data_IF_109731802676
#
_entry.id   IF_109731802676
#
_cell.length_a   1.000
_cell.length_b   1.000
_cell.length_c   1.000
_cell.angle_alpha   90.00
_cell.angle_beta   90.00
_cell.angle_gamma   90.00
#
_symmetry.space_group_name_H-M   'P 1'
#
loop_
_entity.id
_entity.type
_entity.pdbx_description
1 polymer ?
#
# COMPACT_ATOMS: atom_id res chain seq x y z
N UNK A 1 -9.06 -1.89 9.84
CA UNK A 1 -9.80 -3.29 9.95
C UNK A 1 -8.84 -3.98 9.40
N UNK A 2 -8.76 -5.29 10.62
CA UNK A 2 -8.14 -6.61 10.83
C UNK A 2 -8.71 -7.38 10.06
N UNK A 3 -7.33 -8.31 9.56
CA UNK A 3 -8.24 -9.81 9.01
C UNK A 3 -8.20 -10.52 10.41
N UNK A 4 -9.47 -10.99 10.52
CA UNK A 4 -9.42 -11.69 12.02
C UNK A 4 -9.84 -13.41 11.74
N UNK A 5 -9.83 -13.36 10.62
CA UNK A 5 -10.29 -14.97 10.08
C UNK A 5 -9.25 -15.72 9.62
N UNK A 6 -8.62 -15.08 8.35
CA UNK A 6 -7.00 -15.18 8.30
C UNK A 6 -7.66 -14.91 6.65
N UNK A 7 -8.60 -15.18 5.99
CA UNK A 7 -9.05 -15.79 4.95
C UNK A 7 -8.10 -14.72 4.12
N UNK A 8 -7.70 -13.49 4.21
CA UNK A 8 -7.11 -12.47 3.33
C UNK A 8 -5.39 -12.50 3.31
N UNK A 9 -5.16 -12.76 4.68
CA UNK A 9 -3.94 -13.18 4.67
C UNK A 9 -3.12 -14.53 3.83
N UNK A 10 -4.23 -15.64 3.85
CA UNK A 10 -4.09 -16.78 3.05
C UNK A 10 -4.47 -16.67 1.33
N UNK A 11 -5.21 -15.92 1.09
CA UNK A 11 -5.41 -15.82 0.08
C UNK A 11 -4.58 -14.76 -1.14
N UNK A 12 -3.67 -13.87 -0.08
CA UNK A 12 -3.37 -12.38 -0.94
C UNK A 12 -1.90 -12.50 -0.03
N UNK A 13 -1.61 -13.03 0.68
CA UNK A 13 -0.15 -12.12 1.75
C UNK A 13 0.82 -13.49 1.27
N UNK A 14 -0.23 -14.73 2.41
CA UNK A 14 0.71 -16.05 2.40
C UNK A 14 -0.24 -17.37 2.53
N UNK A 15 -0.32 -18.05 1.68
CA UNK A 15 -1.12 -19.46 2.30
C UNK A 15 -0.40 -20.36 2.69
N UNK A 16 0.60 -19.88 4.17
CA UNK A 16 1.08 -20.45 4.93
C UNK A 16 1.21 -19.61 6.09
N UNK A 17 0.29 -18.79 6.19
CA UNK A 17 -0.22 -17.60 7.05
C UNK A 17 1.26 -16.62 8.11
N UNK A 18 1.69 -16.85 6.96
CA UNK A 18 3.11 -15.87 7.13
C UNK A 18 2.79 -13.91 7.59
N UNK A 19 3.05 -13.35 8.61
CA UNK A 19 3.38 -12.16 8.92
C UNK A 19 4.17 -11.55 7.69
N UNK A 20 3.58 -10.86 6.63
CA UNK A 20 4.63 -10.20 5.59
C UNK A 20 4.65 -9.01 5.65
N UNK A 21 5.11 -7.77 5.91
CA UNK A 21 5.07 -6.19 5.93
C UNK A 21 4.72 -6.05 4.41
N UNK A 22 3.65 -5.49 3.97
CA UNK A 22 2.87 -4.80 2.81
C UNK A 22 2.19 -3.86 2.97
N UNK A 23 2.29 -2.92 1.70
CA UNK A 23 1.25 -1.63 1.76
C UNK A 23 0.66 -1.82 -0.31
N UNK A 24 -0.71 -2.07 0.50
CA UNK A 24 -0.74 -2.72 -1.02
C UNK A 24 -2.36 -1.93 -1.57
N UNK A 25 -2.35 -1.13 -2.76
CA UNK A 25 -3.65 -0.80 -3.66
C UNK A 25 -4.40 -1.81 -4.09
N UNK A 26 -5.48 -1.28 -3.53
CA UNK A 26 -7.28 -2.17 -4.13
C UNK A 26 -7.67 -0.91 -4.70
N UNK A 27 -8.33 -1.18 -6.10
CA UNK A 27 -9.47 -0.15 -6.40
C UNK A 27 -10.42 -1.37 -6.71
N UNK A 28 -11.89 -0.52 -6.48
CA UNK A 28 -13.23 -0.84 -6.81
C UNK A 28 -13.76 -0.20 -7.77
N UNK A 29 -14.19 -0.85 -8.80
CA UNK A 29 -15.11 -0.26 -10.28
C UNK A 29 -15.81 -1.20 -10.70
N UNK A 30 -17.25 -0.92 -10.85
CA UNK A 30 -18.22 -1.71 -11.04
C UNK A 30 -18.64 -3.10 -10.03
N UNK A 31 -18.53 -3.07 -8.98
CA UNK A 31 -18.56 -3.44 -8.09
C UNK A 31 -17.69 -4.62 -7.69
N UNK A 32 -16.49 -4.51 -8.77
CA UNK A 32 -15.37 -5.88 -8.19
C UNK A 32 -13.72 -4.88 -7.95
N UNK A 33 -13.51 -5.50 -7.19
CA UNK A 33 -11.70 -5.18 -6.53
C UNK A 33 -11.23 -5.65 -7.62
N UNK A 34 -10.16 -4.97 -7.53
CA UNK A 34 -8.71 -5.43 -8.45
C UNK A 34 -7.37 -4.90 -8.15
N UNK A 35 -6.35 -5.74 -7.67
CA UNK A 35 -5.05 -5.06 -7.47
C UNK A 35 -4.90 -3.65 -8.20
N UNK A 36 -4.47 -3.14 -7.91
CA UNK A 36 -3.45 -1.68 -8.44
C UNK A 36 -2.28 -1.25 -8.49
N UNK A 37 -1.63 -1.81 -6.72
CA UNK A 37 -0.26 -1.08 -6.68
C UNK A 37 -0.10 -2.70 -5.44
N UNK A 38 1.02 -2.87 -5.29
CA UNK A 38 2.15 -2.83 -4.03
C UNK A 38 3.11 -2.25 -4.20
N UNK A 39 3.94 -2.68 -2.69
CA UNK A 39 5.70 -2.50 -2.83
C UNK A 39 5.90 -4.19 -2.15
N UNK A 40 6.89 -4.46 -2.73
CA UNK A 40 7.35 -5.88 -2.54
C UNK A 40 8.65 -5.79 -1.95
N UNK A 41 9.35 -6.07 -0.64
CA UNK A 41 10.11 -6.17 0.11
C UNK A 41 10.21 -7.59 0.64
N UNK A 42 10.74 -8.65 0.37
CA UNK A 42 10.47 -9.76 1.10
C UNK A 42 11.81 -9.92 1.88
N UNK A 43 12.46 -11.00 2.44
CA UNK A 43 13.78 -11.40 3.48
C UNK A 43 14.73 -11.11 2.66
N UNK A 44 14.65 -11.81 1.71
CA UNK A 44 15.83 -11.79 0.42
C UNK A 44 16.05 -10.26 -0.07
N UNK A 45 15.34 -9.75 0.07
CA UNK A 45 15.78 -7.81 -0.02
C UNK A 45 15.75 -7.19 0.95
N UNK A 46 16.20 -7.64 2.06
CA UNK A 46 16.18 -7.25 3.32
C UNK A 46 17.74 -6.67 3.69
N UNK A 47 18.51 -5.76 3.73
CA UNK A 47 19.72 -5.26 4.49
C UNK A 47 20.16 -6.37 5.47
N UNK A 48 21.45 -6.96 5.52
CA UNK A 48 21.91 -7.86 6.13
C UNK A 48 21.85 -7.51 7.80
N UNK A 49 21.16 -8.50 8.63
CA UNK A 49 20.53 -8.26 9.76
C UNK A 49 18.97 -7.28 10.24
N UNK A 50 18.62 -6.28 8.94
CA UNK A 50 16.99 -6.08 9.13
C UNK A 50 16.15 -7.10 9.11
N UNK A 51 15.15 -6.89 9.20
CA UNK A 51 13.67 -7.38 8.98
C UNK A 51 13.32 -6.52 7.63
N UNK A 52 12.36 -7.42 6.88
CA UNK A 52 11.79 -7.22 5.73
C UNK A 52 10.99 -5.63 5.77
N UNK A 53 11.28 -4.70 5.29
CA UNK A 53 10.67 -3.22 5.75
C UNK A 53 10.31 -2.83 4.21
N UNK A 54 8.83 -2.48 3.97
CA UNK A 54 8.18 -1.21 2.41
C UNK A 54 8.01 -0.29 3.48
N UNK A 55 7.60 0.64 2.71
CA UNK A 55 7.24 2.18 2.34
C UNK A 55 8.36 3.09 2.97
N UNK A 56 9.81 3.01 3.61
CA UNK A 56 10.20 3.54 4.42
C UNK A 56 10.48 4.91 4.09
N UNK A 57 10.28 5.73 2.89
CA UNK A 57 10.63 6.91 2.17
C UNK A 57 9.35 7.64 1.51
N UNK A 58 7.81 7.38 2.15
CA UNK A 58 6.69 8.35 1.80
C UNK A 58 6.54 9.06 2.24
N UNK A 59 6.71 10.76 1.87
CA UNK A 59 5.99 11.89 2.13
C UNK A 59 4.75 11.69 2.05
N UNK A 60 3.93 11.64 3.14
CA UNK A 60 3.09 10.50 3.36
C UNK A 60 1.77 10.78 2.56
N UNK A 61 1.70 11.96 2.22
CA UNK A 61 0.80 12.37 1.45
C UNK A 61 0.55 12.73 0.12
N UNK A 62 1.77 12.59 -0.64
CA UNK A 62 2.57 13.03 -1.91
C UNK A 62 1.97 11.52 -2.83
N UNK A 63 2.88 10.63 -1.76
CA UNK A 63 3.23 9.85 -2.47
C UNK A 63 1.60 8.57 -2.66
N UNK A 64 0.89 8.52 -1.58
CA UNK A 64 -0.02 8.22 -0.86
C UNK A 64 -1.17 8.90 -2.35
N UNK A 65 -1.43 9.84 -2.43
CA UNK A 65 -1.87 10.50 -4.01
C UNK A 65 -1.67 9.44 -4.96
N UNK A 66 -0.04 9.69 -5.42
CA UNK A 66 0.44 8.98 -6.23
C UNK A 66 0.22 7.32 -6.99
N UNK A 67 0.03 6.87 -5.79
CA UNK A 67 -0.67 5.12 -5.53
C UNK A 67 -2.20 5.14 -6.05
N UNK A 68 -2.70 6.26 -6.43
CA UNK A 68 -4.27 6.34 -6.98
C UNK A 68 -4.02 6.27 -8.11
N UNK A 69 -5.43 5.41 -9.01
CA UNK A 69 -5.76 5.24 -10.65
C UNK A 69 -4.99 6.84 -11.36
N UNK A 70 -5.68 7.53 -10.68
CA UNK A 70 -5.82 9.28 -11.34
C UNK A 70 -4.17 9.69 -11.03
N UNK A 71 -3.45 9.39 -10.04
CA UNK A 71 -2.59 9.58 -10.05
C UNK A 71 -2.71 10.79 -8.95
N UNK A 72 -1.48 11.85 -8.52
CA UNK A 72 -1.70 13.37 -7.64
C UNK A 72 -2.29 14.01 -7.84
N UNK A 73 -3.03 14.54 -9.74
CA UNK A 73 -3.33 15.46 -10.14
C UNK A 73 -2.31 16.40 -10.30
N UNK A 74 -2.50 17.44 -11.24
CA UNK A 74 -1.43 18.27 -11.92
C UNK A 74 -2.02 19.94 -11.07
N UNK A 75 -3.32 19.73 -10.48
CA UNK A 75 -3.56 21.48 -10.07
C UNK A 75 -3.39 21.55 -8.57
N UNK A 76 -3.31 20.60 -7.71
CA UNK A 76 -3.66 20.70 -6.51
C UNK A 76 -1.98 20.68 -5.57
N UNK A 77 -1.87 21.44 -4.57
CA UNK A 77 -0.87 21.36 -3.38
C UNK A 77 -1.11 21.69 -2.30
N UNK A 78 -0.58 21.37 -1.14
CA UNK A 78 -0.63 21.59 0.31
C UNK A 78 -0.24 22.97 0.33
N UNK A 79 -1.59 23.46 0.84
CA UNK A 79 -1.43 25.26 1.56
C UNK A 79 -1.81 24.93 3.02
N UNK A 80 -1.59 26.19 3.70
CA UNK A 80 -1.87 26.22 4.61
C UNK A 80 -3.61 27.01 5.02
N UNK A 81 -3.74 27.08 3.75
CA UNK A 81 -5.60 28.11 3.59
C UNK A 81 -5.75 27.09 2.46
N UNK A 82 -6.97 26.88 2.34
CA UNK A 82 -7.51 26.17 1.42
C UNK A 82 -9.26 27.17 1.40
N UNK A 83 -9.47 28.13 0.60
CA UNK A 83 -10.37 28.69 -0.07
C UNK A 83 -11.54 28.17 0.22
N UNK A 84 -12.87 28.85 1.40
CA UNK A 84 -14.02 27.87 2.03
C UNK A 84 -14.86 28.37 1.01
#
# INVERSE_FOLDING_TARGET
YSDMDGDFTRDYVSAEDADMPGYTVFTRKDGVIRHFWSEEIGFDMADPGQDPRGAVEQDALWLLLDTTPEGRGSDWHPSLSYGG
#
